data_IF_573003445158
#
_entry.id   IF_573003445158
#
_cell.length_a   1.000
_cell.length_b   1.000
_cell.length_c   1.000
_cell.angle_alpha   90.00
_cell.angle_beta   90.00
_cell.angle_gamma   90.00
#
_symmetry.space_group_name_H-M   'P 1'
#
loop_
_entity.id
_entity.type
_entity.pdbx_description
1 polymer ?
#
# COMPACT_ATOMS: atom_id res chain seq x y z
N UNK A 1 18.29 -0.63 20.48
CA UNK A 1 17.33 -0.26 18.86
C UNK A 1 17.89 0.45 18.11
N UNK A 2 18.50 0.60 16.90
CA UNK A 2 18.86 2.02 16.90
C UNK A 2 17.76 1.80 15.84
N UNK A 3 16.92 3.05 15.70
CA UNK A 3 15.75 3.01 14.53
C UNK A 3 16.50 3.88 12.85
N UNK A 4 16.64 2.99 11.65
CA UNK A 4 16.82 3.70 10.64
C UNK A 4 15.98 3.93 9.93
N UNK A 5 15.75 5.03 9.47
CA UNK A 5 14.65 5.94 8.71
C UNK A 5 15.34 5.92 7.09
N UNK A 6 14.63 6.02 6.11
CA UNK A 6 15.14 6.34 4.50
C UNK A 6 13.84 7.10 4.08
N UNK A 7 14.31 7.97 3.84
CA UNK A 7 13.14 9.14 3.01
C UNK A 7 13.72 9.39 1.82
N UNK A 8 13.05 9.47 0.86
CA UNK A 8 13.25 9.60 -0.87
C UNK A 8 12.12 10.85 -0.93
N UNK A 9 12.71 11.97 -1.77
CA UNK A 9 11.24 13.25 -2.16
C UNK A 9 12.41 12.94 -3.67
N UNK A 10 10.90 13.32 -4.83
CA UNK A 10 10.91 14.08 -5.85
C UNK A 10 9.83 14.71 -6.02
N UNK A 11 10.12 15.67 -7.44
CA UNK A 11 9.22 16.65 -7.41
C UNK A 11 8.41 16.25 -8.72
N UNK A 12 7.37 16.05 -8.86
CA UNK A 12 6.21 15.75 -10.12
C UNK A 12 5.36 17.01 -10.53
N UNK A 13 5.17 17.41 -11.77
CA UNK A 13 4.69 18.04 -12.05
C UNK A 13 3.13 18.41 -12.38
N UNK A 14 2.48 17.68 -11.11
CA UNK A 14 0.94 16.68 -11.10
C UNK A 14 0.38 17.33 -9.82
N UNK A 15 -0.40 17.63 -9.82
CA UNK A 15 -1.50 18.00 -8.91
C UNK A 15 -1.82 16.97 -7.70
N UNK A 16 -1.30 17.05 -6.35
CA UNK A 16 -1.33 15.75 -5.29
C UNK A 16 -2.24 14.68 -5.69
N UNK A 17 -3.92 15.25 -6.11
CA UNK A 17 -5.03 14.14 -6.18
C UNK A 17 -4.45 13.50 -7.42
N UNK A 18 -3.89 13.82 -8.63
CA UNK A 18 -3.37 13.03 -9.58
C UNK A 18 -2.64 12.23 -9.33
N UNK A 19 -1.48 11.96 -8.34
CA UNK A 19 -0.95 11.21 -7.81
C UNK A 19 -1.33 10.20 -6.73
N UNK A 20 -2.12 11.42 -6.28
CA UNK A 20 -3.23 10.34 -5.37
C UNK A 20 -4.15 9.22 -5.95
N UNK A 21 -4.60 9.43 -7.27
CA UNK A 21 -5.60 8.35 -7.64
C UNK A 21 -4.65 7.12 -8.33
N UNK A 22 -3.06 7.75 -8.73
CA UNK A 22 -2.46 6.09 -9.43
C UNK A 22 -1.82 5.62 -8.01
N UNK A 23 -1.41 6.19 -6.81
CA UNK A 23 -1.18 5.87 -5.96
C UNK A 23 -2.12 4.92 -5.42
N UNK A 24 -3.34 5.26 -5.16
CA UNK A 24 -4.47 4.78 -4.37
C UNK A 24 -5.17 3.62 -5.47
N UNK A 25 -5.14 3.72 -6.72
CA UNK A 25 -5.76 2.61 -7.51
C UNK A 25 -5.06 1.10 -7.85
N UNK A 26 -5.66 0.16 -6.52
CA UNK A 26 -5.08 -0.63 -6.81
C UNK A 26 -5.18 -1.69 -7.79
N UNK A 27 -6.12 -1.59 -8.87
CA UNK A 27 -5.97 -2.04 -10.49
C UNK A 27 -4.63 -1.22 -11.05
N UNK A 28 -4.16 -0.66 -10.81
CA UNK A 28 -2.87 -0.10 -11.33
C UNK A 28 -1.78 0.03 -10.67
N UNK A 29 -1.60 -1.18 -9.87
CA UNK A 29 -0.82 -1.25 -9.21
C UNK A 29 0.85 -0.99 -9.43
N UNK A 30 0.91 -1.43 -11.05
CA UNK A 30 2.74 -1.91 -11.36
C UNK A 30 3.47 -0.57 -11.45
N UNK A 31 3.02 0.48 -10.93
CA UNK A 31 3.88 1.39 -10.57
C UNK A 31 4.88 1.09 -9.12
N UNK A 32 4.33 0.07 -8.38
CA UNK A 32 5.08 -0.97 -7.38
C UNK A 32 5.48 -1.55 -7.68
N UNK A 33 7.34 -1.60 -8.25
CA UNK A 33 7.97 -2.10 -9.00
C UNK A 33 8.03 -3.88 -8.16
N UNK A 34 8.32 -3.66 -6.62
CA UNK A 34 8.66 -4.75 -5.88
C UNK A 34 7.11 -5.84 -6.19
N UNK A 35 6.12 -5.45 -6.51
CA UNK A 35 4.75 -6.15 -6.63
C UNK A 35 5.09 -7.35 -7.39
N UNK A 36 4.67 -8.87 -7.46
CA UNK A 36 3.88 -9.14 -8.83
C UNK A 36 2.90 -9.20 -8.89
N UNK A 37 1.78 -9.34 -7.86
CA UNK A 37 0.41 -9.34 -8.30
C UNK A 37 -0.31 -8.27 -6.79
N UNK A 38 -1.85 -7.87 -7.61
CA UNK A 38 -2.33 -6.81 -6.74
C UNK A 38 -3.94 -7.86 -6.00
N UNK A 39 -4.22 -8.12 -5.44
CA UNK A 39 -5.80 -8.75 -5.53
C UNK A 39 -7.15 -8.16 -4.60
N UNK A 40 -7.69 -7.12 -5.25
CA UNK A 40 -8.69 -6.77 -4.96
C UNK A 40 -9.78 -7.84 -4.33
N UNK A 41 -10.35 -7.64 -3.33
CA UNK A 41 -11.48 -8.50 -2.79
C UNK A 41 -12.08 -7.80 -2.11
N UNK A 42 -12.64 -6.74 -2.05
CA UNK A 42 -13.55 -6.17 -1.43
C UNK A 42 -13.03 -4.25 -1.51
N UNK A 43 -13.83 -3.29 -1.04
CA UNK A 43 -13.48 -2.14 -1.16
C UNK A 43 -12.72 -1.33 -0.16
N UNK A 44 -12.42 -2.62 0.83
CA UNK A 44 -11.58 -2.36 1.87
C UNK A 44 -10.28 -3.42 2.27
N UNK A 45 -10.47 -4.32 1.60
CA UNK A 45 -9.65 -5.48 1.65
C UNK A 45 -8.79 -5.73 0.28
N UNK A 46 -7.55 -5.93 0.02
CA UNK A 46 -6.61 -6.37 -0.67
C UNK A 46 -5.44 -7.37 -0.29
N UNK A 47 -5.07 -7.85 -0.93
CA UNK A 47 -3.77 -8.98 -1.16
C UNK A 47 -2.49 -8.41 -1.85
N UNK A 48 -1.62 -8.10 -1.30
CA UNK A 48 -0.51 -7.58 -2.19
C UNK A 48 0.27 -8.92 -2.19
N UNK A 49 0.69 -9.07 -3.23
CA UNK A 49 1.43 -10.46 -3.82
C UNK A 49 3.21 -9.84 -4.14
N UNK A 50 4.12 -9.78 -3.17
CA UNK A 50 5.28 -9.55 -3.38
C UNK A 50 6.46 -10.30 -4.61
N UNK A 51 6.85 -9.72 -5.43
CA UNK A 51 7.71 -10.85 -6.40
C UNK A 51 8.98 -11.50 -5.22
N UNK A 52 9.19 -10.87 -4.20
CA UNK A 52 9.76 -12.35 -2.98
C UNK A 52 9.13 -11.54 -1.55
N UNK A 53 8.48 -12.96 -0.93
CA UNK A 53 8.14 -13.16 0.13
C UNK A 53 7.15 -13.71 -0.11
N UNK A 54 5.90 -13.70 0.96
CA UNK A 54 4.84 -13.53 1.36
C UNK A 54 3.67 -12.63 1.17
N UNK A 55 2.45 -13.50 0.53
CA UNK A 55 1.29 -12.42 0.79
C UNK A 55 1.14 -11.58 1.45
N UNK A 56 0.60 -10.75 1.37
CA UNK A 56 0.88 -9.75 2.71
C UNK A 56 -0.95 -8.59 2.13
N UNK A 57 -1.97 -9.46 3.72
CA UNK A 57 -3.42 -8.53 3.78
C UNK A 57 -3.43 -7.46 4.48
N UNK A 58 -4.01 -6.29 3.73
CA UNK A 58 -4.17 -4.98 3.70
C UNK A 58 -6.03 -5.15 4.37
N UNK A 59 -6.17 -4.21 5.56
CA UNK A 59 -7.54 -3.34 5.18
C UNK A 59 -7.14 -2.10 5.34
N UNK A 60 -8.05 -1.50 4.54
CA UNK A 60 -8.02 0.09 3.89
C UNK A 60 -8.86 0.46 5.46
N UNK A 61 -8.28 1.80 5.69
CA UNK A 61 -9.33 2.25 7.10
C UNK A 61 -9.06 3.64 6.43
N UNK A 62 -10.42 4.86 5.65
CA UNK A 62 -10.77 5.65 6.01
C UNK A 62 -10.40 6.61 7.05
N UNK A 63 -9.15 6.88 7.42
CA UNK A 63 -8.94 7.78 8.51
C UNK A 63 -9.68 9.67 8.12
N UNK A 64 -10.09 10.08 9.13
CA UNK A 64 -10.95 11.22 9.03
C UNK A 64 -10.21 12.61 8.73
N UNK A 65 -9.00 12.43 8.49
CA UNK A 65 -8.14 13.82 8.45
C UNK A 65 -6.95 13.65 7.26
N UNK A 66 -7.71 14.35 6.21
CA UNK A 66 -6.82 14.93 4.96
C UNK A 66 -5.19 14.10 4.43
N UNK A 67 -5.98 13.40 3.57
CA UNK A 67 -4.70 12.54 2.42
C UNK A 67 -4.09 11.53 3.16
N UNK A 68 -4.43 10.90 4.06
CA UNK A 68 -3.64 9.73 4.61
C UNK A 68 -4.42 8.59 4.56
N UNK A 69 -3.85 7.60 3.46
CA UNK A 69 -4.33 5.61 3.97
C UNK A 69 -3.44 5.12 4.71
N UNK A 70 -3.55 4.51 5.82
CA UNK A 70 -3.34 3.88 6.74
C UNK A 70 -3.63 2.60 5.97
N UNK A 71 -2.89 1.66 5.50
CA UNK A 71 -3.02 0.28 5.40
C UNK A 71 -2.34 -0.96 6.51
N UNK A 72 -2.61 -1.14 7.06
CA UNK A 72 -3.00 -1.98 8.13
C UNK A 72 -2.58 -3.64 7.51
N UNK A 73 -1.30 -4.31 8.56
CA UNK A 73 -1.41 -6.22 7.94
C UNK A 73 -2.29 -6.45 9.24
N UNK A 74 -2.65 -7.27 8.46
CA UNK A 74 -3.70 -8.49 9.21
C UNK A 74 -3.13 -9.58 8.98
N UNK A 75 -2.05 -9.88 10.17
CA UNK A 75 -1.28 -11.15 10.63
C UNK A 75 -2.46 -11.26 11.61
N UNK A 76 -3.01 -12.78 10.75
CA UNK A 76 -3.62 -13.57 11.48
C UNK A 76 -2.19 -14.62 12.67
N UNK A 77 -2.24 -14.24 13.44
CA UNK A 77 -1.48 -15.32 14.01
C UNK A 77 -1.59 -16.65 14.18
N UNK A 78 -1.39 -17.80 13.35
CA UNK A 78 -1.24 -19.02 13.20
C UNK A 78 -0.04 -19.07 14.22
N UNK A 79 0.06 -19.35 14.99
CA UNK A 79 1.22 -20.28 16.55
C UNK A 79 0.64 -21.29 15.76
N UNK A 80 0.97 -22.67 15.78
CA UNK A 80 0.96 -23.92 16.36
C UNK A 80 2.44 -24.83 16.75
#
# INVERSE_FOLDING_TARGET
>A
MRQIVVVWEEDFPYEPEQIWKVVTDLASWQWRSDLADCKVIDERRCIEIPKKGKPVHFLVVVAALSHSVVKRDTHAAQHN
#
